data_IF_441722229793
#
_entry.id   IF_441722229793
#
_cell.length_a   1.000
_cell.length_b   1.000
_cell.length_c   1.000
_cell.angle_alpha   90.00
_cell.angle_beta   90.00
_cell.angle_gamma   90.00
#
_symmetry.space_group_name_H-M   'P 1'
#
loop_
_entity.id
_entity.type
_entity.pdbx_description
1 polymer ?
#
# COMPACT_ATOMS: atom_id res chain seq x y z
N UNK A 1 -5.12 9.83 -14.13
CA UNK A 1 -5.38 9.20 -14.18
C UNK A 1 -5.36 8.58 -12.69
N UNK A 2 -6.35 7.75 -12.04
CA UNK A 2 -6.25 7.84 -10.55
C UNK A 2 -5.35 6.75 -9.81
N UNK A 3 -4.84 6.95 -9.01
CA UNK A 3 -3.31 6.76 -8.95
C UNK A 3 -4.00 4.86 -8.01
N UNK A 4 -5.22 5.37 -7.43
CA UNK A 4 -5.76 3.59 -6.67
C UNK A 4 -6.14 2.87 -8.51
N UNK A 5 -6.59 3.30 -8.93
CA UNK A 5 -6.93 2.68 -10.40
C UNK A 5 -5.44 2.37 -10.84
N UNK A 6 -4.68 2.47 -10.78
CA UNK A 6 -3.27 2.43 -11.11
C UNK A 6 -2.78 1.37 -9.93
N UNK A 7 -2.95 1.27 -8.70
CA UNK A 7 -2.77 0.10 -8.10
C UNK A 7 -3.39 -1.19 -8.24
N UNK A 8 -4.61 -1.11 -8.25
CA UNK A 8 -5.34 -1.91 -8.19
C UNK A 8 -5.14 -2.71 -9.92
N UNK A 9 -5.13 -1.84 -11.39
CA UNK A 9 -4.89 -2.50 -11.95
C UNK A 9 -3.55 -3.03 -12.28
N UNK A 10 -2.69 -2.74 -11.28
CA UNK A 10 -0.90 -3.46 -11.85
C UNK A 10 -1.02 -4.08 -10.84
N UNK A 11 -1.38 -4.42 -10.14
CA UNK A 11 -1.49 -5.07 -8.61
C UNK A 11 -0.60 -6.55 -9.05
N UNK A 12 0.34 -6.72 -8.35
CA UNK A 12 0.73 -8.27 -8.48
C UNK A 12 1.04 -9.00 -7.26
N UNK A 13 0.27 -8.38 -6.06
CA UNK A 13 0.57 -8.79 -4.76
C UNK A 13 -0.64 -8.10 -3.72
N UNK A 14 -1.34 -8.71 -2.87
CA UNK A 14 -2.40 -8.82 -2.64
C UNK A 14 -2.50 -9.50 -1.06
N UNK A 15 -2.98 -8.91 -0.16
CA UNK A 15 -2.70 -9.68 1.27
C UNK A 15 -3.40 -9.29 2.52
N UNK A 16 -3.26 -9.75 3.09
CA UNK A 16 -4.55 -9.65 4.85
C UNK A 16 -4.19 -10.12 5.81
N UNK A 17 -3.60 -9.15 6.43
CA UNK A 17 -2.76 -9.43 7.36
C UNK A 17 -2.56 -8.22 8.78
N UNK A 18 -2.53 -8.97 10.04
CA UNK A 18 -2.30 -7.88 10.99
C UNK A 18 -0.95 -6.89 11.06
N UNK A 19 -0.91 -5.56 11.46
CA UNK A 19 0.15 -4.89 11.40
C UNK A 19 -0.27 -3.57 12.86
N UNK A 20 0.89 -3.59 13.34
CA UNK A 20 0.94 -2.41 14.87
C UNK A 20 0.53 -0.72 13.93
N UNK A 21 0.04 0.06 14.76
CA UNK A 21 -1.27 -0.06 15.85
C UNK A 21 -2.40 -0.29 15.47
N UNK A 22 -2.80 -0.73 13.97
CA UNK A 22 -3.86 -0.82 12.92
C UNK A 22 -4.84 -1.85 13.29
N UNK A 23 -4.48 -3.17 13.57
CA UNK A 23 -4.89 -4.41 13.68
C UNK A 23 -4.92 -5.24 12.40
N UNK A 24 -5.93 -5.94 11.79
CA UNK A 24 -5.55 -6.73 10.57
C UNK A 24 -6.51 -5.10 9.35
N UNK A 25 -5.86 -5.47 8.52
CA UNK A 25 -5.58 -4.79 7.18
C UNK A 25 -5.69 -5.63 5.77
N UNK A 26 -6.70 -5.09 4.89
CA UNK A 26 -5.93 -5.32 3.44
C UNK A 26 -4.89 -4.28 2.65
N UNK A 27 -4.08 -5.04 2.14
CA UNK A 27 -3.05 -4.77 1.18
C UNK A 27 -2.72 -4.38 0.30
N UNK A 28 -2.63 -3.90 -1.12
CA UNK A 28 -1.92 -4.50 -2.44
C UNK A 28 -1.01 -3.30 -2.57
N UNK A 29 0.36 -4.53 -3.93
CA UNK A 29 1.63 -4.29 -3.98
C UNK A 29 1.20 -3.99 -5.59
N UNK A 30 2.22 -3.07 -6.36
CA UNK A 30 2.87 -3.05 -7.46
C UNK A 30 3.73 -3.79 -7.33
N UNK A 31 4.40 -4.59 -8.50
CA UNK A 31 5.46 -4.48 -9.14
C UNK A 31 6.96 -3.59 -8.11
N UNK A 32 6.47 -2.57 -8.34
CA UNK A 32 7.98 -1.51 -7.81
C UNK A 32 7.95 -1.40 -6.10
N UNK A 33 7.04 -2.27 -5.76
CA UNK A 33 6.95 -2.40 -4.24
C UNK A 33 5.87 -1.05 -3.44
N UNK A 34 5.65 -0.46 -4.48
CA UNK A 34 4.24 0.89 -4.44
C UNK A 34 2.99 0.41 -3.88
N UNK A 35 2.19 0.29 -2.86
CA UNK A 35 0.90 0.25 -2.54
C UNK A 35 -0.11 0.79 -2.03
N UNK A 36 -1.56 0.39 -1.73
CA UNK A 36 -2.24 1.31 -0.94
C UNK A 36 -2.75 -0.02 0.16
N UNK A 37 -3.58 0.44 1.15
CA UNK A 37 -3.64 -0.16 2.33
C UNK A 37 -5.30 0.67 2.45
N UNK A 38 -6.67 -0.68 3.09
CA UNK A 38 -7.79 -0.15 3.58
C UNK A 38 -7.92 -1.12 4.74
N UNK A 39 -8.92 -0.45 6.13
CA UNK A 39 -9.79 -1.60 6.74
C UNK A 39 -9.62 -3.29 6.35
N UNK A 40 -9.53 -3.87 7.27
CA UNK A 40 -9.75 -5.10 6.64
C UNK A 40 -11.26 -5.98 5.38
N UNK A 41 -12.21 -5.12 5.64
CA UNK A 41 -13.10 -5.15 5.08
C UNK A 41 -13.31 -4.02 3.69
N UNK A 42 -12.17 -3.30 3.69
CA UNK A 42 -11.87 -2.56 2.72
C UNK A 42 -12.77 -1.24 2.39
N UNK A 43 -13.76 -1.08 3.28
CA UNK A 43 -14.56 0.12 3.31
C UNK A 43 -13.34 1.15 3.58
N UNK A 44 -12.65 1.62 4.16
CA UNK A 44 -11.73 2.81 4.54
C UNK A 44 -10.30 2.75 3.96
N UNK A 45 -10.31 4.03 3.44
CA UNK A 45 -8.40 4.02 2.95
C UNK A 45 -8.09 4.20 4.11
N UNK A 46 -6.65 3.44 4.69
CA UNK A 46 -6.21 4.07 5.41
C UNK A 46 -4.44 4.96 5.18
N UNK A 47 -4.26 4.59 3.79
CA UNK A 47 -2.87 5.02 2.79
C UNK A 47 -2.25 4.75 2.27
N UNK A 48 -1.12 5.16 1.79
CA UNK A 48 -0.56 4.66 0.54
C UNK A 48 0.66 3.85 0.94
N UNK A 49 1.84 3.10 0.58
CA UNK A 49 2.59 2.46 0.92
C UNK A 49 3.45 2.82 -0.42
N UNK A 50 5.33 2.74 0.61
CA UNK A 50 6.49 2.88 0.06
C UNK A 50 7.30 1.57 0.01
N UNK A 51 7.89 1.36 -1.27
CA UNK A 51 8.73 0.10 -1.61
C UNK A 51 9.96 0.07 -0.33
N UNK A 52 10.26 -1.35 0.27
CA UNK A 52 11.39 -1.24 0.78
C UNK A 52 12.52 -0.90 0.68
N UNK A 53 13.09 0.57 0.84
CA UNK A 53 14.23 0.89 0.55
C UNK A 53 15.13 1.37 1.81
N UNK A 54 16.62 1.18 1.78
CA UNK A 54 17.54 1.55 2.88
C UNK A 54 17.39 3.57 2.00
N UNK A 55 17.30 3.72 3.45
CA UNK A 55 17.13 5.50 3.61
C UNK A 55 16.08 5.85 3.19
N UNK A 56 15.03 5.23 2.54
CA UNK A 56 13.69 5.15 1.39
C UNK A 56 12.80 6.41 2.06
N UNK A 57 12.81 6.54 3.78
CA UNK A 57 12.06 8.10 4.26
C UNK A 57 13.29 9.17 4.04
N UNK A 58 14.18 8.94 3.89
CA UNK A 58 15.02 10.47 3.66
C UNK A 58 15.37 11.10 2.04
N UNK A 59 14.68 10.00 1.53
CA UNK A 59 15.04 10.54 -0.36
C UNK A 59 13.56 11.10 -0.52
N UNK A 60 12.55 11.60 0.18
CA UNK A 60 11.34 12.61 -0.36
C UNK A 60 10.43 11.10 -0.77
N UNK A 61 9.08 11.67 -0.28
CA UNK A 61 8.29 10.67 -1.00
C UNK A 61 7.58 11.11 -2.22
N UNK A 62 7.66 9.84 -3.15
CA UNK A 62 7.12 10.21 -4.91
C UNK A 62 5.85 9.11 -4.60
N UNK A 63 4.51 10.12 -4.75
CA UNK A 63 3.37 9.58 -4.43
C UNK A 63 2.43 9.76 -6.18
#
# INVERSE_FOLDING_TARGET
MNVINHLIGHCCWMNLHAVSPHGVVFEIRVADGYGARWTEDGSKFIGFLEPYMKDGHSKGWKH
#
